data_IF_025869431965
#
_entry.id   IF_025869431965
#
_cell.length_a   1.000
_cell.length_b   1.000
_cell.length_c   1.000
_cell.angle_alpha   90.00
_cell.angle_beta   90.00
_cell.angle_gamma   90.00
#
_symmetry.space_group_name_H-M   'P 1'
#
loop_
_entity.id
_entity.type
_entity.pdbx_description
1 polymer ?
#
# COMPACT_ATOMS: atom_id res chain seq x y z
N UNK A 1 17.15 6.69 10.40
CA UNK A 1 15.53 6.69 10.40
C UNK A 1 15.39 5.33 9.06
N UNK A 2 15.22 4.30 8.91
CA UNK A 2 15.40 3.58 7.94
C UNK A 2 14.18 3.77 6.93
N UNK A 3 14.12 4.25 5.79
CA UNK A 3 13.25 4.87 4.57
C UNK A 3 12.07 4.03 4.25
N UNK A 4 11.29 3.67 4.75
CA UNK A 4 9.84 2.82 4.68
C UNK A 4 9.37 3.40 2.81
N UNK A 5 9.75 2.35 2.35
CA UNK A 5 9.31 2.44 0.69
C UNK A 5 7.88 1.92 1.10
N UNK A 6 7.36 3.38 0.31
CA UNK A 6 6.06 3.51 0.07
C UNK A 6 5.54 3.19 -1.23
N UNK A 7 4.28 1.98 -1.41
CA UNK A 7 3.78 1.69 -2.76
C UNK A 7 3.38 3.50 -3.96
N UNK A 8 3.88 2.95 -4.66
CA UNK A 8 3.39 3.41 -5.96
C UNK A 8 2.87 5.18 -5.70
N UNK A 9 3.28 6.10 -4.64
CA UNK A 9 2.12 7.28 -4.42
C UNK A 9 2.66 7.90 -3.97
N UNK A 10 3.77 8.99 -4.46
CA UNK A 10 4.39 9.92 -2.94
C UNK A 10 3.43 11.11 -3.56
N UNK A 11 3.48 11.42 -1.95
CA UNK A 11 2.16 12.28 -1.76
C UNK A 11 2.27 12.23 -0.13
N UNK A 12 1.09 13.72 0.79
CA UNK A 12 1.04 13.26 2.16
C UNK A 12 -0.43 12.14 2.07
N UNK A 13 -0.47 11.71 2.85
CA UNK A 13 -1.84 10.34 3.47
C UNK A 13 -1.63 9.47 2.41
N UNK A 14 -1.00 9.22 1.69
CA UNK A 14 -0.76 8.04 0.71
C UNK A 14 -0.82 6.86 2.23
N UNK A 15 -1.48 5.32 1.15
CA UNK A 15 -1.00 4.38 1.94
C UNK A 15 0.16 3.64 2.11
N UNK A 16 0.49 3.05 2.99
CA UNK A 16 1.88 2.16 3.73
C UNK A 16 1.59 1.00 2.70
N UNK A 17 0.72 0.52 2.88
CA UNK A 17 0.64 -1.23 2.45
C UNK A 17 -0.99 -1.29 1.48
N UNK A 18 -0.96 -2.54 0.88
CA UNK A 18 -2.03 -2.26 -0.72
C UNK A 18 -2.39 -3.81 -0.22
N UNK A 19 -4.15 -3.50 -0.16
CA UNK A 19 -4.68 -4.48 -0.62
C UNK A 19 -4.72 -5.38 0.90
N UNK A 20 -5.70 -6.33 1.56
CA UNK A 20 -5.87 -7.11 2.23
C UNK A 20 -5.20 -8.73 1.51
N UNK A 21 -4.43 -9.35 1.75
CA UNK A 21 -4.33 -10.60 1.09
C UNK A 21 -4.23 -11.61 1.54
N UNK A 22 -5.10 -13.01 1.54
CA UNK A 22 -5.14 -13.62 2.56
C UNK A 22 -4.04 -14.79 2.57
N UNK A 23 -3.57 -15.16 3.61
CA UNK A 23 -2.44 -16.29 4.33
C UNK A 23 -3.06 -17.45 3.86
N UNK A 24 -1.99 -17.84 2.79
CA UNK A 24 -2.39 -19.63 2.35
C UNK A 24 -1.61 -20.24 3.36
N UNK A 25 -0.43 -20.15 3.36
CA UNK A 25 0.65 -20.85 4.29
C UNK A 25 1.38 -20.17 5.05
N UNK A 26 2.33 -20.76 6.52
CA UNK A 26 3.49 -20.26 6.93
C UNK A 26 4.63 -21.10 6.73
N UNK A 27 5.49 -20.66 5.78
CA UNK A 27 6.81 -21.38 5.23
C UNK A 27 7.72 -21.19 6.47
N UNK A 28 7.56 -21.34 7.57
CA UNK A 28 8.61 -21.15 9.04
C UNK A 28 8.42 -19.75 9.72
N UNK A 29 9.64 -19.62 10.50
CA UNK A 29 9.08 -18.58 11.46
C UNK A 29 8.50 -17.33 11.14
N UNK A 30 9.39 -17.06 10.16
CA UNK A 30 9.28 -15.56 9.52
C UNK A 30 9.14 -15.42 8.08
N UNK A 31 8.46 -16.25 7.59
CA UNK A 31 7.98 -16.14 6.43
C UNK A 31 6.58 -16.81 6.04
N UNK A 32 5.64 -16.24 5.28
CA UNK A 32 4.20 -16.18 5.15
C UNK A 32 3.99 -15.99 3.25
N UNK A 33 3.06 -17.38 2.92
CA UNK A 33 2.53 -17.01 1.36
C UNK A 33 1.09 -16.57 1.48
N UNK A 34 1.41 -15.70 0.71
CA UNK A 34 -0.06 -15.00 0.43
C UNK A 34 -0.59 -14.94 -1.01
N UNK A 35 -2.23 -15.47 -0.99
CA UNK A 35 -2.89 -15.21 -2.17
C UNK A 35 -2.62 -14.08 -3.02
N UNK A 36 -2.08 -13.99 -3.83
CA UNK A 36 -1.79 -12.70 -4.71
C UNK A 36 -2.89 -12.73 -6.17
N UNK A 37 -3.30 -12.07 -6.35
CA UNK A 37 -4.17 -11.70 -7.47
C UNK A 37 -3.25 -11.91 -9.10
N UNK A 38 -3.66 -12.48 -10.03
CA UNK A 38 -3.40 -12.68 -11.18
C UNK A 38 -2.36 -11.57 -11.49
N UNK A 39 -2.80 -10.36 -11.29
CA UNK A 39 -2.52 -9.00 -11.54
C UNK A 39 -0.78 -8.82 -10.86
N UNK A 40 -0.57 -9.59 -10.03
CA UNK A 40 0.92 -9.67 -9.37
C UNK A 40 1.48 -11.20 -9.69
N UNK A 41 0.89 -11.85 -10.94
CA UNK A 41 1.60 -12.77 -11.00
C UNK A 41 3.34 -12.86 -10.78
N UNK A 42 3.59 -12.19 -11.24
CA UNK A 42 5.22 -11.58 -11.64
C UNK A 42 6.12 -11.50 -10.39
N UNK A 43 5.34 -11.35 -9.23
CA UNK A 43 5.62 -10.81 -7.90
C UNK A 43 6.15 -12.28 -6.90
N UNK A 44 6.67 -12.84 -6.15
CA UNK A 44 6.83 -14.23 -5.38
C UNK A 44 5.74 -13.83 -4.22
N UNK A 45 4.76 -14.41 -4.14
CA UNK A 45 3.84 -15.12 -3.15
C UNK A 45 4.43 -15.22 -1.72
N UNK A 46 5.80 -15.22 -1.20
CA UNK A 46 6.17 -15.44 -0.34
C UNK A 46 7.08 -14.06 0.83
N UNK A 47 6.46 -13.60 1.46
CA UNK A 47 6.63 -12.66 2.43
C UNK A 47 7.25 -12.37 3.46
N UNK A 48 8.23 -11.60 4.21
CA UNK A 48 8.90 -11.74 5.18
C UNK A 48 7.91 -11.26 6.09
N UNK A 49 7.32 -11.38 7.86
CA UNK A 49 6.70 -10.55 8.62
C UNK A 49 6.92 -9.35 8.99
N UNK A 50 7.86 -8.83 8.67
CA UNK A 50 8.05 -7.23 8.46
C UNK A 50 7.77 -6.58 7.72
N UNK A 51 6.98 -7.25 6.54
CA UNK A 51 6.67 -6.38 5.20
C UNK A 51 4.76 -6.61 5.47
N UNK A 52 4.42 -7.45 6.58
CA UNK A 52 2.85 -7.55 6.80
C UNK A 52 2.53 -6.57 7.61
N UNK A 53 1.56 -6.56 7.62
CA UNK A 53 0.63 -6.03 8.78
C UNK A 53 -0.87 -6.82 8.96
N UNK A 54 -1.43 -7.02 10.17
CA UNK A 54 -2.51 -7.97 9.84
C UNK A 54 -3.51 -6.72 9.50
N UNK A 55 -4.46 -7.22 8.96
CA UNK A 55 -5.76 -6.19 8.43
C UNK A 55 -6.33 -6.28 9.64
N UNK A 56 -7.07 -4.84 10.70
CA UNK A 56 -7.94 -4.53 11.51
C UNK A 56 -8.96 -3.93 10.61
N UNK A 57 -10.71 -4.74 10.66
CA UNK A 57 -11.24 -4.26 9.91
C UNK A 57 -12.07 -5.42 8.91
N UNK A 58 -12.93 -4.89 8.10
CA UNK A 58 -13.08 -5.31 6.95
C UNK A 58 -12.76 -5.32 5.99
N UNK A 59 -11.86 -6.62 5.70
CA UNK A 59 -11.35 -6.94 4.27
C UNK A 59 -11.56 -6.01 3.24
N UNK A 60 -13.20 -5.77 2.76
CA UNK A 60 -14.07 -5.36 1.74
C UNK A 60 -14.00 -3.87 2.33
N UNK A 61 -13.15 -3.09 3.05
CA UNK A 61 -13.13 -1.58 3.31
C UNK A 61 -11.46 -0.58 2.68
N UNK A 62 -11.27 -1.72 2.36
CA UNK A 62 -9.08 -1.53 1.93
C UNK A 62 -9.19 -1.39 0.43
N UNK A 63 -9.44 0.20 0.04
CA UNK A 63 -9.04 0.02 -1.25
C UNK A 63 -8.44 -1.04 -1.82
N UNK A 64 -9.26 -1.43 -3.05
CA UNK A 64 -8.61 -2.47 -4.59
C UNK A 64 -7.05 -2.17 -4.89
N UNK A 65 -6.68 -2.69 -5.17
CA UNK A 65 -5.05 -2.79 -5.86
C UNK A 65 -5.65 -1.81 -7.28
N UNK A 66 -6.84 -1.96 -7.87
CA UNK A 66 -7.23 -1.18 -9.17
C UNK A 66 -7.06 0.25 -8.98
N UNK A 67 -6.86 0.81 -8.11
CA UNK A 67 -6.32 2.61 -8.23
C UNK A 67 -4.83 2.03 -8.24
N UNK A 68 -4.32 1.63 -7.52
CA UNK A 68 -2.69 1.88 -7.64
C UNK A 68 -2.19 0.87 -9.24
N UNK A 69 -2.38 1.22 -10.26
CA UNK A 69 -1.50 0.96 -11.50
C UNK A 69 -0.35 0.76 -11.54
N UNK A 70 0.23 -0.33 -10.85
CA UNK A 70 1.66 -1.08 -10.66
C UNK A 70 2.30 -1.17 -12.29
N UNK A 71 2.68 -0.09 -12.87
CA UNK A 71 3.20 -0.58 -14.36
C UNK A 71 4.21 -1.61 -14.25
N UNK A 72 4.32 -2.83 -15.13
CA UNK A 72 5.21 -4.05 -14.99
C UNK A 72 6.65 -3.77 -14.79
N UNK A 73 7.17 -2.64 -14.98
CA UNK A 73 8.24 -2.29 -14.21
C UNK A 73 7.82 -1.10 -12.60
N UNK A 74 9.22 -1.42 -11.81
CA UNK A 74 8.78 -1.35 -10.28
C UNK A 74 8.81 0.66 -10.09
N UNK A 75 8.85 1.06 -11.30
CA UNK A 75 8.86 2.66 -11.76
C UNK A 75 7.01 2.82 -12.65
N UNK A 76 6.45 3.97 -11.67
CA UNK A 76 5.16 4.72 -11.52
C UNK A 76 6.09 5.85 -12.61
N UNK A 77 5.04 6.48 -13.28
CA UNK A 77 4.85 7.98 -13.64
C UNK A 77 3.13 8.86 -13.20
N UNK A 78 4.08 9.24 -12.54
CA UNK A 78 2.82 10.58 -11.63
C UNK A 78 2.01 11.06 -12.49
N UNK A 79 0.98 11.19 -12.57
CA UNK A 79 -0.04 12.15 -13.01
C UNK A 79 -0.58 13.29 -11.85
N UNK A 80 -0.50 14.38 -11.64
CA UNK A 80 -0.77 15.06 -10.27
C UNK A 80 -2.30 14.96 -10.18
N UNK A 81 -3.29 14.45 -9.59
CA UNK A 81 -4.65 14.97 -9.12
C UNK A 81 -4.82 16.39 -8.79
N UNK A 82 -5.76 17.08 -8.94
CA UNK A 82 -5.96 18.52 -8.92
C UNK A 82 -6.15 18.80 -7.36
N UNK A 83 -5.63 20.03 -6.31
CA UNK A 83 -6.29 19.86 -5.35
C UNK A 83 -7.33 20.37 -5.00
N UNK A 84 -8.25 19.89 -4.91
CA UNK A 84 -9.95 20.70 -5.47
C UNK A 84 -10.13 21.99 -3.88
N UNK A 85 -9.50 21.85 -2.91
CA UNK A 85 -10.05 22.61 -1.74
C UNK A 85 -8.62 22.97 -0.85
N UNK A 86 -8.19 24.49 -0.55
CA UNK A 86 -7.42 24.63 0.45
C UNK A 86 -7.66 25.48 1.19
N UNK A 87 -8.02 25.24 2.24
CA UNK A 87 -8.16 26.04 3.47
C UNK A 87 -7.22 26.69 4.31
N UNK A 88 -7.05 27.91 4.61
CA UNK A 88 -6.56 28.19 5.46
C UNK A 88 -6.99 28.99 6.84
N UNK A 89 -6.24 28.64 7.61
CA UNK A 89 -6.84 29.09 9.02
C UNK A 89 -5.90 30.17 9.73
N UNK A 90 -6.51 31.38 9.87
CA UNK A 90 -5.44 31.90 10.92
C UNK A 90 -5.74 32.05 12.50
N UNK A 91 -4.93 31.04 13.19
CA UNK A 91 -4.90 31.37 14.25
C UNK A 91 -4.82 32.83 15.36
N UNK A 92 -5.41 32.83 16.23
CA UNK A 92 -5.59 33.97 17.16
C UNK A 92 -4.20 34.03 17.99
N UNK A 93 -3.35 35.29 17.34
CA UNK A 93 -2.56 35.52 18.64
C UNK A 93 -2.58 36.48 19.31
N UNK A 94 -2.35 36.31 20.57
CA UNK A 94 -2.69 37.27 21.50
C UNK A 94 -2.08 37.93 21.59
#
# INVERSE_FOLDING_TARGET
>A
MKRVMRFGMKGKLNHRYVGPYKILKRIGKVAYELELPTKLAAVHPVFHISLLKKCVGDPASIVPLDSVAMKDSLSYEDVPVDTLDRHVRTLRNK
#
